data_IF_823632075886
#
_entry.id   IF_823632075886
#
_cell.length_a   1.000
_cell.length_b   1.000
_cell.length_c   1.000
_cell.angle_alpha   90.00
_cell.angle_beta   90.00
_cell.angle_gamma   90.00
#
_symmetry.space_group_name_H-M   'P 1'
#
loop_
_entity.id
_entity.type
_entity.pdbx_description
1 polymer ?
#
# COMPACT_ATOMS: atom_id res chain seq x y z
N UNK A 1 -9.82 1.92 6.16
CA UNK A 1 -8.50 2.71 6.27
C UNK A 1 -8.92 3.93 5.78
N UNK A 2 -8.33 5.27 7.19
CA UNK A 2 -8.14 6.65 6.63
C UNK A 2 -6.52 7.12 6.12
N UNK A 3 -6.46 8.24 5.75
CA UNK A 3 -5.14 8.38 5.10
C UNK A 3 -3.76 8.28 6.17
N UNK A 4 -4.15 8.85 6.92
CA UNK A 4 -3.00 7.88 8.20
C UNK A 4 -3.02 7.04 8.67
N UNK A 5 -3.99 5.87 8.40
CA UNK A 5 -3.82 4.54 8.65
C UNK A 5 -3.29 3.43 7.77
N UNK A 6 -3.59 4.00 6.47
CA UNK A 6 -2.84 3.40 5.36
C UNK A 6 -1.08 4.36 5.07
N UNK A 7 -1.16 4.97 5.34
CA UNK A 7 0.68 5.44 5.45
C UNK A 7 1.17 4.99 6.54
N UNK A 8 0.82 4.85 7.76
CA UNK A 8 1.32 3.56 8.94
C UNK A 8 1.58 2.63 8.15
N UNK A 9 0.75 1.68 7.85
CA UNK A 9 0.51 0.11 7.31
C UNK A 9 1.71 -0.01 6.15
N UNK A 10 1.70 0.87 5.15
CA UNK A 10 2.59 1.05 4.27
C UNK A 10 4.08 1.23 4.80
N UNK A 11 4.52 1.90 6.05
CA UNK A 11 5.57 2.53 6.19
C UNK A 11 5.61 0.48 7.18
N UNK A 12 5.21 0.28 7.78
CA UNK A 12 5.18 -1.01 8.28
C UNK A 12 6.05 -2.24 7.68
N UNK A 13 4.92 -2.30 6.12
CA UNK A 13 5.13 -3.39 5.61
C UNK A 13 6.35 -3.41 4.70
N UNK A 14 6.88 -1.72 3.96
CA UNK A 14 7.98 -2.06 3.73
C UNK A 14 9.64 -2.32 5.00
N UNK A 15 9.18 -2.26 5.94
CA UNK A 15 9.93 -1.90 7.58
C UNK A 15 10.06 -3.45 7.41
N UNK A 16 9.23 -4.27 7.04
CA UNK A 16 9.52 -5.58 7.45
C UNK A 16 10.00 -6.27 6.26
N UNK A 17 10.13 -5.48 4.96
CA UNK A 17 10.61 -5.48 3.62
C UNK A 17 11.70 -5.46 3.63
N UNK A 18 12.16 -4.26 4.58
CA UNK A 18 13.68 -4.19 4.56
C UNK A 18 13.78 -2.83 4.00
N UNK A 19 12.79 -2.13 3.09
CA UNK A 19 12.71 -1.23 2.12
C UNK A 19 12.79 0.21 2.83
N UNK A 20 13.51 1.37 2.20
CA UNK A 20 12.82 2.42 2.67
C UNK A 20 12.34 3.11 1.82
N UNK A 21 11.74 4.71 2.09
CA UNK A 21 10.56 4.85 1.40
C UNK A 21 10.61 5.37 -0.15
N UNK A 22 12.42 5.95 -0.11
CA UNK A 22 12.44 5.84 -1.74
C UNK A 22 12.78 4.57 -2.74
N UNK A 23 13.50 3.16 -1.73
CA UNK A 23 13.34 2.08 -2.40
C UNK A 23 11.69 2.01 -3.12
N UNK A 24 10.88 1.63 -2.29
CA UNK A 24 9.25 2.02 -2.55
C UNK A 24 9.45 3.05 -3.85
N UNK A 25 9.60 4.23 -3.65
CA UNK A 25 9.00 5.02 -4.97
C UNK A 25 9.92 4.81 -6.17
N UNK A 26 11.15 3.69 -6.06
CA UNK A 26 11.78 3.55 -7.56
C UNK A 26 10.75 2.43 -7.81
N UNK A 27 10.47 1.19 -7.19
CA UNK A 27 9.97 0.40 -7.00
C UNK A 27 8.24 -0.38 -7.92
N UNK A 28 7.68 1.22 -7.39
CA UNK A 28 6.41 1.68 -7.82
C UNK A 28 6.22 2.22 -9.63
N UNK A 29 7.68 3.35 -9.39
CA UNK A 29 7.84 3.81 -10.40
C UNK A 29 8.21 2.53 -11.95
N UNK A 30 8.99 1.37 -11.59
CA UNK A 30 9.44 0.54 -12.54
C UNK A 30 8.21 -0.33 -12.63
N UNK A 31 7.46 -0.32 -11.85
CA UNK A 31 5.95 -0.99 -11.94
C UNK A 31 5.24 -0.04 -12.97
N UNK A 32 5.30 1.02 -12.88
CA UNK A 32 4.45 2.19 -14.06
C UNK A 32 4.31 2.42 -15.02
N UNK A 33 6.43 2.78 -15.11
CA UNK A 33 6.64 3.41 -16.18
C UNK A 33 7.72 2.48 -16.88
N UNK A 34 7.52 2.43 -18.21
CA UNK A 34 8.60 1.62 -18.99
C UNK A 34 10.05 2.30 -19.47
N UNK A 35 10.07 3.07 -18.73
CA UNK A 35 11.44 4.07 -19.05
C UNK A 35 12.44 4.32 -18.17
N UNK A 36 13.80 3.84 -17.99
CA UNK A 36 14.81 4.27 -17.24
C UNK A 36 15.86 5.64 -16.86
N UNK A 37 14.47 6.42 -16.85
CA UNK A 37 15.25 7.78 -16.51
C UNK A 37 15.21 7.78 -15.37
N UNK A 38 16.55 8.06 -14.80
CA UNK A 38 17.07 7.84 -13.71
C UNK A 38 16.71 9.64 -12.86
N UNK A 39 16.13 10.76 -13.56
CA UNK A 39 16.01 11.78 -12.86
C UNK A 39 14.23 11.98 -12.34
N UNK A 40 13.75 10.80 -13.52
CA UNK A 40 12.45 11.13 -13.02
C UNK A 40 12.21 9.45 -11.77
N UNK A 41 12.70 8.78 -11.82
CA UNK A 41 12.49 7.74 -10.87
C UNK A 41 13.20 8.51 -9.36
N UNK A 42 14.15 9.59 -9.45
CA UNK A 42 14.74 10.33 -8.44
C UNK A 42 13.38 11.40 -7.84
N UNK A 43 12.74 12.19 -8.72
CA UNK A 43 11.68 12.81 -8.22
C UNK A 43 10.73 12.26 -7.84
N UNK A 44 10.38 11.02 -7.97
CA UNK A 44 9.30 10.07 -8.16
C UNK A 44 9.52 9.63 -6.48
N UNK A 45 11.11 8.96 -6.20
CA UNK A 45 11.01 8.83 -4.70
C UNK A 45 10.89 10.01 -3.72
N UNK A 46 11.41 11.32 -4.20
CA UNK A 46 10.60 12.27 -3.47
C UNK A 46 9.22 12.39 -3.32
N UNK A 47 8.83 12.34 -4.15
CA UNK A 47 7.33 12.19 -4.46
C UNK A 47 6.37 10.90 -3.75
N UNK A 48 7.07 10.07 -3.14
CA UNK A 48 6.54 8.73 -2.69
C UNK A 48 6.82 9.11 -1.23
N UNK A 49 7.84 9.77 -0.85
CA UNK A 49 8.62 10.12 0.39
C UNK A 49 7.45 11.38 0.86
N UNK A 50 7.15 12.12 0.45
CA UNK A 50 6.06 13.35 0.41
C UNK A 50 4.62 12.41 0.97
N UNK A 51 4.26 12.28 -0.28
CA UNK A 51 3.23 11.25 -0.31
C UNK A 51 2.67 10.61 1.44
N UNK A 52 3.67 9.62 1.74
CA UNK A 52 3.79 8.73 2.98
C UNK A 52 3.21 9.82 4.27
N UNK A 53 4.09 11.16 4.05
CA UNK A 53 3.95 12.28 5.17
C UNK A 53 2.99 13.09 5.47
N UNK A 54 2.19 13.51 4.27
CA UNK A 54 1.40 14.39 4.37
C UNK A 54 -0.22 14.00 4.36
N UNK A 55 -0.82 14.81 5.35
CA UNK A 55 -2.04 14.23 5.86
C UNK A 55 -2.92 14.50 4.36
N UNK A 56 -2.91 15.41 3.40
CA UNK A 56 -3.57 15.82 2.49
C UNK A 56 -3.94 14.44 1.25
N UNK A 57 -3.32 13.59 1.47
CA UNK A 57 -2.89 12.69 0.43
C UNK A 57 -4.35 11.78 0.19
N UNK A 58 -4.93 11.60 -0.97
CA UNK A 58 -6.14 10.95 -1.28
C UNK A 58 -5.92 9.70 -0.77
N UNK A 59 -7.02 9.13 0.29
CA UNK A 59 -6.81 7.46 0.63
C UNK A 59 -6.21 6.39 -0.20
N UNK A 60 -6.64 6.80 -1.84
CA UNK A 60 -6.95 5.70 -2.78
C UNK A 60 -5.68 5.54 -3.59
N UNK A 61 -4.79 6.71 -3.46
CA UNK A 61 -3.22 6.76 -3.87
C UNK A 61 -2.73 5.63 -2.93
N UNK A 62 -2.13 5.95 -2.01
CA UNK A 62 -2.00 5.10 -1.05
C UNK A 62 -2.47 3.42 -1.33
N UNK A 63 -3.79 3.28 -1.34
CA UNK A 63 -4.26 1.75 -1.48
C UNK A 63 -3.14 1.28 -3.12
N UNK A 64 -3.56 2.12 -4.15
CA UNK A 64 -2.50 2.07 -5.10
C UNK A 64 -1.17 1.75 -4.72
N UNK A 65 -0.78 2.38 -3.97
CA UNK A 65 0.61 1.61 -3.51
C UNK A 65 0.90 0.47 -3.17
N UNK A 66 -0.10 0.06 -2.04
CA UNK A 66 -0.14 -1.18 -1.49
C UNK A 66 -0.47 -2.35 -2.64
N UNK A 67 -1.54 -1.85 -3.35
CA UNK A 67 -1.21 -2.91 -4.68
C UNK A 67 -0.47 -3.38 -5.35
N UNK A 68 0.66 -2.46 -5.77
CA UNK A 68 1.69 -2.62 -6.44
C UNK A 68 2.96 -3.47 -5.37
N UNK A 69 2.78 -3.02 -3.75
CA UNK A 69 3.91 -3.73 -2.83
C UNK A 69 3.42 -5.37 -2.96
N UNK A 70 2.24 -5.47 -3.04
CA UNK A 70 1.39 -6.55 -2.76
C UNK A 70 1.90 -7.53 -3.78
N UNK A 71 2.05 -7.15 -5.40
CA UNK A 71 2.47 -7.98 -6.61
C UNK A 71 3.66 -8.21 -6.46
N UNK A 72 4.84 -7.59 -5.69
CA UNK A 72 5.91 -7.27 -6.00
C UNK A 72 6.56 -9.05 -5.14
N UNK A 73 7.67 -9.27 -5.96
CA UNK A 73 7.90 -10.96 -5.49
C UNK A 73 8.53 -10.80 -4.15
N UNK A 74 8.90 -9.90 -3.40
CA UNK A 74 9.97 -9.80 -2.51
C UNK A 74 8.35 -10.08 -1.27
N UNK A 75 7.50 -9.47 -1.84
CA UNK A 75 6.52 -9.86 -0.54
C UNK A 75 5.54 -10.91 -0.33
N UNK A 76 5.76 -11.57 -1.04
CA UNK A 76 5.20 -13.20 -1.67
C UNK A 76 6.06 -13.84 -0.40
N UNK A 77 7.30 -13.42 -0.49
CA UNK A 77 8.32 -14.23 0.16
C UNK A 77 7.89 -14.18 1.85
N UNK A 78 6.98 -12.86 2.37
CA UNK A 78 7.03 -12.45 3.55
C UNK A 78 5.28 -13.16 3.68
N UNK A 79 5.20 -13.80 5.25
CA UNK A 79 4.30 -14.71 5.64
C UNK A 79 3.58 -13.34 6.18
N UNK A 80 3.24 -12.44 5.82
CA UNK A 80 2.40 -11.06 6.21
C UNK A 80 1.11 -11.11 5.54
N UNK A 81 0.18 -10.87 5.82
CA UNK A 81 -1.48 -11.28 5.60
C UNK A 81 -1.86 -9.48 5.38
N UNK A 82 -2.23 -8.95 4.17
CA UNK A 82 -2.46 -7.59 3.76
C UNK A 82 -3.67 -7.41 3.57
N UNK A 83 -4.30 -6.75 4.79
CA UNK A 83 -5.82 -6.16 5.11
C UNK A 83 -6.18 -5.65 3.94
N UNK A 84 -5.65 -5.71 2.37
CA UNK A 84 -6.37 -5.22 1.39
C UNK A 84 -7.63 -5.70 0.93
N UNK A 85 -8.91 -4.87 1.34
CA UNK A 85 -9.79 -4.53 0.89
C UNK A 85 -9.99 -4.87 -1.08
N UNK A 86 -9.96 -5.95 -1.59
CA UNK A 86 -9.71 -6.19 -3.29
C UNK A 86 -11.55 -6.47 -3.42
N UNK A 87 -12.34 -5.11 -4.06
CA UNK A 87 -13.03 -5.55 -4.47
C UNK A 87 -13.72 -6.56 -5.52
N UNK A 88 -13.59 -7.50 -5.35
CA UNK A 88 -14.42 -8.75 -6.13
C UNK A 88 -15.61 -8.40 -6.47
N UNK A 89 -15.25 -8.36 -7.67
CA UNK A 89 -17.71 -8.55 -8.07
C UNK A 89 -18.28 -9.91 -7.81
N UNK A 90 -17.53 -10.93 -7.49
CA UNK A 90 -18.24 -12.18 -7.32
C UNK A 90 -18.63 -12.44 -5.65
N UNK A 91 -18.60 -11.08 -4.85
CA UNK A 91 -19.16 -11.45 -3.60
C UNK A 91 -20.01 -10.15 -3.47
N UNK A 92 -21.38 -10.74 -3.15
CA UNK A 92 -22.34 -10.18 -2.60
C UNK A 92 -22.36 -8.38 -2.10
N UNK A 93 -22.61 -7.46 -2.24
CA UNK A 93 -22.84 -6.21 -1.08
C UNK A 93 -22.84 -6.48 0.08
N UNK A 94 -24.00 -7.44 0.62
CA UNK A 94 -23.97 -7.98 1.83
C UNK A 94 -22.57 -8.70 2.43
N UNK A 95 -22.20 -9.59 1.59
CA UNK A 95 -20.45 -9.97 2.10
C UNK A 95 -19.74 -9.03 2.64
N UNK A 96 -19.54 -8.12 0.92
CA UNK A 96 -18.58 -7.37 1.36
C UNK A 96 -18.99 -6.32 2.81
N UNK A 97 -19.99 -5.81 2.90
CA UNK A 97 -20.44 -5.27 4.21
C UNK A 97 -19.97 -5.85 5.55
N UNK A 98 -20.36 -7.33 5.66
CA UNK A 98 -19.99 -8.51 6.56
C UNK A 98 -18.18 -7.84 6.90
N UNK A 99 -17.76 -8.27 5.68
CA UNK A 99 -16.37 -8.84 5.71
C UNK A 99 -15.44 -7.17 6.26
N UNK A 100 -15.76 -6.51 5.79
CA UNK A 100 -15.32 -4.74 6.40
C UNK A 100 -15.78 -4.82 7.73
N UNK A 101 -16.68 -5.18 8.36
CA UNK A 101 -17.00 -5.39 9.63
C UNK A 101 -16.28 -6.22 10.30
N UNK A 102 -16.14 -7.25 9.86
CA UNK A 102 -15.30 -8.01 10.89
C UNK A 102 -13.69 -7.47 10.69
N UNK A 103 -13.35 -7.22 9.76
CA UNK A 103 -12.05 -6.71 9.71
C UNK A 103 -11.87 -5.51 10.30
N UNK A 104 -12.66 -4.68 10.55
CA UNK A 104 -12.44 -3.64 11.66
C UNK A 104 -12.48 -3.75 12.89
N UNK A 105 -13.48 -5.07 13.25
CA UNK A 105 -13.49 -5.56 14.71
C UNK A 105 -12.23 -6.64 15.02
N UNK A 106 -11.28 -7.09 14.09
CA UNK A 106 -10.19 -7.32 14.11
C UNK A 106 -9.22 -6.86 14.69
N UNK A 107 -9.01 -5.73 13.89
CA UNK A 107 -8.18 -4.73 13.64
C UNK A 107 -8.38 -3.37 15.17
N UNK A 108 -9.34 -3.35 15.39
CA UNK A 108 -9.52 -2.76 16.72
C UNK A 108 -8.71 -3.79 18.01
N UNK A 109 -9.30 -5.72 18.35
CA UNK A 109 -9.23 -6.24 19.39
C UNK A 109 -7.45 -6.54 19.05
N UNK A 110 -6.52 -6.34 17.61
CA UNK A 110 -5.06 -6.78 17.78
C UNK A 110 -4.38 -5.45 18.35
N UNK A 111 -4.82 -4.72 19.27
CA UNK A 111 -4.32 -3.15 20.27
C UNK A 111 -3.86 -3.95 21.30
#
# INVERSE_FOLDING_TARGET
>A
MNTLELQNEIKKIIGELGWSQKRLGREIYIATFDDDNDDEIKKFEEKIKKDLSRKTIAPQKLKGYLEIISRHHEFEKLDIILPIYKKSHVLSNTIQTGMMKISKEIHKNLK
#
